data_IF_456700360279
#
_entry.id   IF_456700360279
#
_cell.length_a   1.000
_cell.length_b   1.000
_cell.length_c   1.000
_cell.angle_alpha   90.00
_cell.angle_beta   90.00
_cell.angle_gamma   90.00
#
_symmetry.space_group_name_H-M   'P 1'
#
loop_
_entity.id
_entity.type
_entity.pdbx_description
1 polymer ?
#
# COMPACT_ATOMS: atom_id res chain seq x y z
N UNK A 1 7.91 -19.93 -44.95
CA UNK A 1 8.42 -20.16 -43.92
C UNK A 1 7.97 -18.92 -42.80
N UNK A 2 7.82 -17.98 -43.39
CA UNK A 2 7.84 -16.16 -42.43
C UNK A 2 6.91 -16.10 -41.48
N UNK A 3 5.51 -16.87 -41.92
CA UNK A 3 4.59 -16.76 -40.81
C UNK A 3 4.66 -16.69 -39.19
N UNK A 4 5.99 -17.70 -38.67
CA UNK A 4 5.84 -17.86 -37.19
C UNK A 4 6.81 -16.38 -36.45
N UNK A 5 7.75 -16.04 -37.26
CA UNK A 5 8.20 -15.42 -36.66
C UNK A 5 7.57 -13.77 -36.65
N UNK A 6 6.66 -13.46 -37.27
CA UNK A 6 5.81 -12.34 -37.11
C UNK A 6 4.85 -12.32 -35.85
N UNK A 7 4.47 -13.87 -35.66
CA UNK A 7 3.50 -13.75 -34.86
C UNK A 7 4.42 -13.93 -33.17
N UNK A 8 5.85 -14.03 -33.29
CA UNK A 8 6.35 -14.22 -32.26
C UNK A 8 6.64 -12.93 -31.57
N UNK A 9 6.66 -11.54 -32.50
CA UNK A 9 6.98 -10.93 -32.31
C UNK A 9 5.79 -9.62 -31.76
N UNK A 10 5.09 -10.03 -32.94
CA UNK A 10 3.61 -9.71 -32.15
C UNK A 10 3.21 -9.87 -30.69
N UNK A 11 3.64 -11.13 -30.03
CA UNK A 11 3.55 -11.88 -28.50
C UNK A 11 4.75 -11.21 -27.67
N UNK A 12 5.78 -10.56 -28.34
CA UNK A 12 6.56 -9.88 -27.38
C UNK A 12 5.94 -8.71 -27.44
N UNK A 13 5.98 -8.07 -28.11
CA UNK A 13 5.43 -6.54 -28.16
C UNK A 13 4.09 -6.57 -27.12
N UNK A 14 3.11 -7.28 -27.09
CA UNK A 14 2.40 -7.55 -26.50
C UNK A 14 2.41 -7.57 -24.88
N UNK A 15 3.27 -9.00 -24.34
CA UNK A 15 3.64 -9.12 -23.35
C UNK A 15 4.71 -8.35 -23.03
N UNK A 16 5.36 -7.19 -23.30
CA UNK A 16 6.25 -5.79 -22.71
C UNK A 16 5.05 -5.13 -22.72
N UNK A 17 3.85 -4.72 -23.07
CA UNK A 17 3.35 -3.87 -22.76
C UNK A 17 2.50 -4.60 -21.66
N UNK A 18 2.37 -5.55 -21.10
CA UNK A 18 1.93 -5.94 -19.78
C UNK A 18 2.75 -5.74 -18.97
N UNK A 19 3.99 -6.41 -18.76
CA UNK A 19 5.14 -6.10 -18.17
C UNK A 19 5.20 -4.56 -17.53
N UNK A 20 5.52 -3.90 -18.87
CA UNK A 20 5.45 -2.52 -18.37
C UNK A 20 4.29 -1.73 -17.44
N UNK A 21 2.89 -2.42 -18.41
CA UNK A 21 1.68 -1.67 -16.97
C UNK A 21 1.52 -2.00 -15.57
N UNK A 22 2.59 -3.67 -15.94
CA UNK A 22 2.32 -3.93 -14.16
C UNK A 22 3.81 -3.15 -13.12
N UNK A 23 4.30 -2.89 -14.18
CA UNK A 23 5.56 -1.86 -13.58
C UNK A 23 4.97 -0.60 -13.11
N UNK A 24 4.53 0.50 -14.17
CA UNK A 24 3.21 1.38 -13.49
C UNK A 24 2.76 0.93 -12.50
N UNK A 25 1.45 -0.19 -12.48
CA UNK A 25 0.95 -0.22 -11.43
C UNK A 25 1.29 -0.01 -9.98
N UNK A 26 2.76 -1.14 -9.96
CA UNK A 26 3.62 -1.05 -8.93
C UNK A 26 3.85 0.47 -8.49
N UNK A 27 4.66 1.37 -9.03
CA UNK A 27 4.85 2.58 -9.00
C UNK A 27 3.36 3.28 -8.24
N UNK A 28 2.53 3.19 -8.81
CA UNK A 28 1.50 3.42 -8.06
C UNK A 28 0.97 2.97 -6.87
N UNK A 29 0.95 1.98 -6.67
CA UNK A 29 0.65 1.28 -5.14
C UNK A 29 1.62 2.14 -3.87
N UNK A 30 2.71 1.83 -4.56
CA UNK A 30 4.13 2.55 -3.56
C UNK A 30 3.87 3.74 -3.30
N UNK A 31 3.68 4.76 -4.55
CA UNK A 31 3.77 5.93 -4.26
C UNK A 31 1.99 6.37 -3.22
N UNK A 32 0.74 5.58 -3.54
CA UNK A 32 -0.49 5.44 -2.61
C UNK A 32 -0.12 5.29 -1.21
N UNK A 33 1.03 4.20 -0.96
CA UNK A 33 1.03 3.89 0.35
C UNK A 33 2.21 4.66 1.02
N UNK A 34 2.83 5.38 0.43
CA UNK A 34 3.88 6.68 0.98
C UNK A 34 2.99 7.62 1.11
N UNK A 35 2.30 7.71 0.61
CA UNK A 35 0.98 9.33 0.74
C UNK A 35 0.29 8.84 1.90
N UNK A 36 -0.24 7.54 2.12
CA UNK A 36 -1.05 6.83 3.40
C UNK A 36 0.02 7.21 4.45
N UNK A 37 1.62 6.63 4.73
CA UNK A 37 2.20 6.96 6.12
C UNK A 37 2.26 8.53 5.80
N UNK A 38 1.94 9.50 5.20
CA UNK A 38 2.32 10.68 5.28
C UNK A 38 1.15 11.23 5.76
N UNK A 39 0.05 10.78 5.64
CA UNK A 39 -1.17 11.72 6.00
C UNK A 39 -1.22 11.16 7.09
N UNK A 40 -1.09 9.75 7.93
CA UNK A 40 -1.22 9.20 8.78
C UNK A 40 -0.40 9.81 9.83
N UNK A 41 1.20 9.94 9.62
CA UNK A 41 1.60 10.64 9.79
C UNK A 41 1.54 12.35 10.72
N UNK A 42 0.68 13.08 9.94
CA UNK A 42 0.11 14.40 10.06
C UNK A 42 -0.88 14.52 10.96
N UNK A 43 -1.76 13.06 10.69
CA UNK A 43 -3.15 13.27 11.57
C UNK A 43 -2.93 13.20 13.38
N UNK A 44 -1.93 11.89 13.00
CA UNK A 44 -1.09 11.41 14.37
C UNK A 44 -0.48 12.81 15.09
N UNK A 45 0.41 13.56 14.62
CA UNK A 45 0.72 15.11 14.94
C UNK A 45 -0.12 15.69 15.15
N UNK A 46 -1.47 15.75 14.68
CA UNK A 46 -2.53 17.09 15.03
C UNK A 46 -3.18 16.45 16.31
N UNK A 47 -3.32 14.89 16.45
CA UNK A 47 -4.23 14.42 17.65
C UNK A 47 -2.94 14.46 19.11
N UNK A 48 -2.11 14.52 18.87
CA UNK A 48 -0.46 14.44 19.61
C UNK A 48 -0.65 16.27 20.59
N UNK A 49 -0.86 17.28 19.00
CA UNK A 49 -0.84 18.75 19.46
C UNK A 49 -2.23 18.66 20.40
N UNK A 50 -3.43 18.17 20.20
CA UNK A 50 -4.37 18.74 20.69
C UNK A 50 -4.62 17.85 22.42
N UNK A 51 -4.09 16.67 22.82
CA UNK A 51 -3.48 16.28 23.87
C UNK A 51 -3.91 17.21 25.10
N UNK A 52 -3.16 18.08 25.26
CA UNK A 52 -2.85 19.37 26.18
C UNK A 52 -4.00 20.20 26.67
N UNK A 53 -4.88 20.11 25.42
CA UNK A 53 -6.42 20.69 25.82
C UNK A 53 -7.50 20.09 25.89
N UNK A 54 -7.47 18.89 25.31
CA UNK A 54 -8.60 17.81 25.61
C UNK A 54 -8.48 17.76 27.22
N UNK A 55 -6.74 17.82 28.08
CA UNK A 55 -6.83 16.81 29.54
C UNK A 55 -7.35 18.05 30.11
N UNK A 56 -6.95 19.58 30.54
CA UNK A 56 -7.26 20.53 31.21
C UNK A 56 -9.31 20.30 31.03
N UNK A 57 -9.74 20.29 29.72
CA UNK A 57 -11.55 19.92 29.59
C UNK A 57 -12.19 18.62 30.57
N UNK A 58 -11.26 17.64 30.12
CA UNK A 58 -12.18 16.17 30.92
C UNK A 58 -11.10 16.36 32.43
N UNK A 59 -11.09 17.22 32.94
CA UNK A 59 -10.52 17.32 34.27
C UNK A 59 -12.10 17.50 34.80
N UNK A 60 -12.97 18.69 34.21
CA UNK A 60 -14.08 19.04 35.22
C UNK A 60 -15.22 17.85 34.52
N UNK A 61 -15.27 16.96 33.31
CA UNK A 61 -16.13 16.64 33.01
C UNK A 61 -16.76 15.12 33.87
N UNK A 62 -17.82 14.91 33.51
CA UNK A 62 -17.93 13.28 34.23
C UNK A 62 -17.44 12.60 34.03
N UNK A 63 -17.44 11.40 35.24
CA UNK A 63 -16.44 10.25 35.33
C UNK A 63 -16.48 9.39 34.14
N UNK A 64 -17.79 9.63 33.56
CA UNK A 64 -18.20 8.57 32.54
C UNK A 64 -17.85 8.87 31.07
N UNK A 65 -17.58 10.19 30.69
CA UNK A 65 -17.45 11.13 29.64
C UNK A 65 -15.67 10.92 29.66
N UNK A 66 -15.38 10.99 30.33
CA UNK A 66 -14.02 10.74 30.61
C UNK A 66 -13.12 9.07 30.54
N UNK A 67 -13.68 8.11 31.15
CA UNK A 67 -13.85 6.71 30.60
C UNK A 67 -13.92 6.33 29.20
N UNK A 68 -15.36 6.86 28.51
CA UNK A 68 -15.32 6.71 26.94
C UNK A 68 -14.57 7.95 26.53
N UNK A 69 -14.15 9.08 26.51
CA UNK A 69 -12.95 9.77 25.55
C UNK A 69 -11.46 8.83 25.41
N UNK A 70 -11.56 8.51 27.33
CA UNK A 70 -9.92 7.45 26.89
C UNK A 70 -9.85 6.32 26.19
N UNK A 71 -10.83 6.11 26.01
CA UNK A 71 -10.80 4.81 25.51
C UNK A 71 -11.43 4.76 23.72
N UNK A 72 -11.96 5.82 23.46
CA UNK A 72 -11.95 6.25 21.78
C UNK A 72 -10.39 6.79 21.50
N UNK A 73 -10.13 7.45 22.09
CA UNK A 73 -8.49 8.09 22.32
C UNK A 73 -7.52 6.91 21.78
N UNK A 74 -7.41 5.63 22.86
CA UNK A 74 -6.70 4.84 22.64
C UNK A 74 -6.76 4.20 20.94
N UNK A 75 -8.40 4.04 21.03
CA UNK A 75 -8.77 3.33 19.79
C UNK A 75 -8.01 3.60 18.27
N UNK A 76 -8.33 5.24 18.35
CA UNK A 76 -7.92 6.11 17.62
C UNK A 76 -5.93 6.02 17.32
N UNK A 77 -5.56 6.07 18.34
CA UNK A 77 -4.28 6.05 17.96
C UNK A 77 -3.91 4.49 17.76
N UNK A 78 -4.71 3.77 17.84
CA UNK A 78 -4.18 2.32 18.08
C UNK A 78 -4.40 2.29 16.16
N UNK A 79 -5.61 2.44 15.33
CA UNK A 79 -6.06 2.06 14.17
C UNK A 79 -5.35 3.17 14.07
N UNK A 80 -4.46 4.03 14.07
CA UNK A 80 -3.99 5.19 12.88
C UNK A 80 -2.25 4.48 13.19
N UNK A 81 -1.90 3.70 14.16
CA UNK A 81 -0.60 3.35 14.37
C UNK A 81 -0.70 2.03 13.57
N UNK A 82 -1.94 0.83 13.80
CA UNK A 82 -1.74 0.07 12.75
C UNK A 82 -1.86 0.19 10.99
N UNK A 83 -2.64 1.14 10.24
CA UNK A 83 -2.33 2.09 9.26
C UNK A 83 -0.91 2.10 9.11
N UNK A 84 -0.36 2.45 9.41
CA UNK A 84 1.12 2.53 9.52
C UNK A 84 2.07 1.66 9.43
N UNK A 85 1.97 0.76 10.55
CA UNK A 85 2.47 -0.43 11.08
C UNK A 85 2.32 -1.44 9.78
N UNK A 86 0.99 -1.46 9.06
CA UNK A 86 0.86 -2.80 7.84
C UNK A 86 1.17 -1.67 6.60
N UNK A 87 1.26 -0.74 6.69
CA UNK A 87 1.74 -0.12 5.25
C UNK A 87 3.49 -0.31 5.02
N UNK A 88 4.56 0.17 6.64
CA UNK A 88 5.11 -0.44 6.63
C UNK A 88 6.12 -1.22 6.43
N UNK A 89 5.31 -2.58 5.81
CA UNK A 89 5.80 -3.68 5.57
C UNK A 89 6.21 -3.96 4.25
N UNK A 90 5.20 -2.87 3.00
CA UNK A 90 5.90 -3.00 1.67
C UNK A 90 7.36 -2.43 1.43
N UNK A 91 8.16 -2.09 2.64
CA UNK A 91 9.57 -1.88 2.77
C UNK A 91 10.23 -3.11 2.79
N UNK A 92 10.10 -3.92 3.16
CA UNK A 92 10.48 -5.27 3.54
C UNK A 92 11.26 -5.78 1.59
N UNK A 93 11.95 -5.72 1.52
CA UNK A 93 12.48 -5.54 0.29
C UNK A 93 12.82 -7.21 0.19
N UNK A 94 13.43 -8.39 1.04
CA UNK A 94 13.55 -9.60 1.09
C UNK A 94 11.95 -10.31 1.27
N UNK A 95 10.81 -9.47 0.96
CA UNK A 95 9.89 -10.52 0.49
C UNK A 95 9.29 -9.94 -0.45
N UNK A 96 9.44 -9.21 -1.21
CA UNK A 96 9.16 -8.40 -2.33
C UNK A 96 10.03 -8.80 -3.47
N UNK A 97 10.25 -9.82 -4.35
CA UNK A 97 11.25 -10.53 -4.94
C UNK A 97 10.62 -10.34 -5.96
N UNK A 98 10.97 -9.14 -6.70
CA UNK A 98 10.41 -8.87 -8.48
C UNK A 98 11.45 -9.41 -9.25
N UNK A 99 11.08 -10.80 -10.68
CA UNK A 99 11.38 -11.09 -11.29
C UNK A 99 11.62 -10.44 -12.76
N UNK A 100 12.97 -10.22 -13.19
CA UNK A 100 13.08 -9.21 -14.10
C UNK A 100 13.21 -10.60 -15.53
N UNK A 101 13.72 -10.38 -16.67
CA UNK A 101 14.57 -11.18 -17.80
C UNK A 101 15.80 -11.80 -17.07
N UNK A 102 15.91 -12.77 -17.63
CA UNK A 102 17.44 -13.13 -17.22
C UNK A 102 18.30 -12.86 -17.48
N UNK A 103 19.35 -12.45 -17.33
CA UNK A 103 20.52 -12.06 -17.97
C UNK A 103 21.66 -12.85 -18.62
N UNK A 104 21.32 -14.32 -18.55
CA UNK A 104 21.60 -15.34 -18.61
C UNK A 104 21.60 -15.54 -20.45
N UNK A 105 19.54 -15.57 -20.43
CA UNK A 105 19.14 -15.18 -21.78
C UNK A 105 19.96 -14.53 -22.92
N UNK A 106 21.01 -13.60 -22.62
CA UNK A 106 21.94 -12.71 -23.24
C UNK A 106 22.66 -13.29 -23.72
N UNK A 107 23.23 -14.19 -22.79
CA UNK A 107 24.43 -14.86 -23.13
C UNK A 107 24.69 -16.15 -23.27
N UNK A 108 23.34 -16.82 -23.40
CA UNK A 108 23.51 -18.15 -24.01
C UNK A 108 23.32 -18.32 -25.55
N UNK A 109 24.21 -19.12 -25.84
CA UNK A 109 24.24 -19.47 -27.42
C UNK A 109 23.09 -19.64 -28.72
N UNK A 110 22.14 -19.26 -28.18
CA UNK A 110 21.22 -19.73 -29.15
C UNK A 110 21.34 -19.99 -30.77
N UNK A 111 20.84 -20.90 -31.15
CA UNK A 111 21.09 -21.74 -32.61
C UNK A 111 20.30 -20.52 -33.99
N UNK A 112 19.08 -20.14 -33.27
CA UNK A 112 18.28 -19.27 -33.80
C UNK A 112 17.53 -18.42 -33.09
N UNK A 113 17.43 -17.34 -33.83
CA UNK A 113 16.46 -15.98 -33.54
C UNK A 113 15.23 -16.51 -33.02
N UNK A 114 14.16 -17.51 -33.60
CA UNK A 114 13.11 -17.90 -33.39
C UNK A 114 13.08 -18.87 -32.02
N UNK A 115 14.43 -19.66 -31.65
CA UNK A 115 14.68 -20.16 -30.09
C UNK A 115 15.39 -19.03 -29.23
N UNK A 116 15.72 -18.32 -29.57
CA UNK A 116 15.74 -16.58 -28.56
C UNK A 116 14.12 -16.03 -28.37
N UNK A 117 13.37 -16.33 -29.39
CA UNK A 117 12.55 -15.36 -29.13
C UNK A 117 11.59 -16.04 -28.43
N UNK A 118 11.73 -17.59 -28.33
CA UNK A 118 10.60 -18.37 -27.86
C UNK A 118 11.21 -18.53 -25.86
N UNK A 119 12.31 -18.43 -26.09
CA UNK A 119 12.57 -18.40 -24.16
C UNK A 119 12.41 -17.09 -23.75
N UNK A 120 13.00 -15.88 -24.64
CA UNK A 120 12.75 -14.65 -24.03
C UNK A 120 11.00 -14.25 -23.87
N UNK A 121 9.94 -15.08 -24.88
CA UNK A 121 8.66 -14.93 -24.82
C UNK A 121 8.31 -15.88 -23.38
N UNK A 122 8.85 -17.01 -22.74
CA UNK A 122 8.89 -17.56 -21.30
C UNK A 122 9.11 -16.52 -20.57
N UNK A 123 10.54 -16.00 -20.63
CA UNK A 123 10.84 -15.25 -19.19
C UNK A 123 9.98 -14.16 -18.67
N UNK A 124 9.46 -12.84 -20.05
CA UNK A 124 8.55 -12.39 -19.90
C UNK A 124 7.09 -12.90 -19.55
N UNK A 125 6.84 -14.09 -19.58
CA UNK A 125 5.29 -14.60 -19.12
C UNK A 125 5.92 -14.92 -17.87
N UNK A 126 6.72 -15.73 -17.25
CA UNK A 126 7.03 -16.14 -15.67
C UNK A 126 7.35 -14.61 -14.76
N UNK A 127 7.91 -13.67 -15.48
CA UNK A 127 8.11 -12.50 -14.75
C UNK A 127 6.73 -11.90 -14.88
N UNK A 128 6.10 -11.45 -15.13
CA UNK A 128 4.49 -11.02 -15.36
C UNK A 128 3.73 -11.72 -14.32
N UNK A 129 3.53 -13.26 -14.49
CA UNK A 129 2.87 -13.97 -13.14
C UNK A 129 3.74 -13.52 -12.10
N UNK A 130 5.05 -13.94 -12.41
CA UNK A 130 5.32 -13.61 -10.48
C UNK A 130 5.20 -12.32 -10.10
N UNK A 131 5.10 -11.25 -10.70
CA UNK A 131 5.31 -9.52 -10.32
C UNK A 131 3.82 -9.51 -10.32
N UNK A 132 2.65 -10.08 -10.74
CA UNK A 132 1.61 -9.92 -10.53
C UNK A 132 1.08 -10.01 -9.20
N UNK A 133 1.75 -11.84 -8.92
CA UNK A 133 1.44 -11.99 -7.17
C UNK A 133 2.11 -11.33 -6.65
N UNK A 134 3.22 -10.71 -6.93
CA UNK A 134 3.61 -9.77 -5.36
C UNK A 134 3.24 -8.61 -5.62
N UNK A 135 2.80 -7.72 -6.44
CA UNK A 135 1.76 -6.40 -6.64
C UNK A 135 0.07 -6.85 -5.77
N UNK A 136 -0.09 -8.33 -5.91
CA UNK A 136 -1.66 -7.79 -5.63
C UNK A 136 -1.52 -8.42 -4.07
N UNK A 137 0.06 -8.76 -3.60
CA UNK A 137 0.08 -8.83 -1.99
C UNK A 137 0.59 -7.47 -1.45
N UNK A 138 0.91 -6.79 -2.35
CA UNK A 138 1.47 -5.17 -1.89
C UNK A 138 0.01 -3.87 -2.09
N UNK A 139 -0.95 -4.78 -3.18
CA UNK A 139 -2.11 -4.18 -3.20
C UNK A 139 -3.04 -4.44 -1.78
N UNK A 140 -2.94 -5.40 -1.28
CA UNK A 140 -3.72 -5.75 -0.47
C UNK A 140 -3.11 -5.28 1.03
N UNK A 141 -2.35 -4.72 1.27
CA UNK A 141 -1.62 -4.18 2.51
C UNK A 141 -1.96 -3.08 2.28
N UNK A 142 -1.65 -2.02 0.78
CA UNK A 142 -2.39 -0.62 0.80
C UNK A 142 -3.97 -1.20 0.84
N UNK A 143 -4.87 -1.96 0.64
CA UNK A 143 -6.07 -1.88 1.27
C UNK A 143 -6.23 -2.08 2.67
N UNK A 144 -5.63 -2.99 3.29
CA UNK A 144 -5.55 -3.06 4.59
C UNK A 144 -5.31 -1.98 5.63
N UNK A 145 -4.45 -0.95 5.29
CA UNK A 145 -3.47 -0.34 5.81
C UNK A 145 -4.53 0.98 5.37
N UNK A 146 -5.19 1.01 4.80
CA UNK A 146 -5.99 2.27 4.13
C UNK A 146 -7.42 2.04 5.28
N UNK A 147 -7.75 0.51 5.30
CA UNK A 147 -9.07 0.16 6.10
C UNK A 147 -9.12 1.18 7.30
N UNK A 148 -7.83 0.67 7.55
CA UNK A 148 -7.16 1.00 9.57
C UNK A 148 -7.10 2.54 9.61
N UNK A 149 -6.73 3.01 8.63
CA UNK A 149 -6.70 4.44 8.34
C UNK A 149 -8.32 5.23 8.16
N UNK A 150 -8.90 4.78 7.37
CA UNK A 150 -10.49 5.42 7.44
C UNK A 150 -11.12 5.17 8.75
N UNK A 151 -11.00 3.80 9.45
CA UNK A 151 -11.23 3.45 10.73
C UNK A 151 -11.23 4.44 11.55
N UNK A 152 -9.40 4.57 11.26
CA UNK A 152 -9.06 5.95 13.04
C UNK A 152 -9.57 7.53 12.44
N UNK A 153 -9.81 7.26 11.59
CA UNK A 153 -10.25 8.93 11.07
C UNK A 153 -12.45 9.16 11.32
N UNK A 154 -12.80 7.50 11.58
CA UNK A 154 -14.15 8.06 12.06
C UNK A 154 -14.34 8.07 13.46
N UNK A 155 -13.72 7.45 14.10
CA UNK A 155 -12.72 7.28 15.38
C UNK A 155 -12.84 8.62 15.80
N UNK A 156 -11.78 9.36 15.53
CA UNK A 156 -11.68 10.71 15.91
C UNK A 156 -12.57 11.52 15.44
N UNK A 157 -13.28 11.63 14.25
CA UNK A 157 -14.60 12.53 14.29
C UNK A 157 -15.55 12.21 15.21
N UNK A 158 -15.84 11.45 15.44
CA UNK A 158 -16.31 10.42 17.10
C UNK A 158 -16.09 11.65 17.91
N UNK A 159 -14.58 11.30 18.26
CA UNK A 159 -14.41 11.61 19.38
C UNK A 159 -14.30 13.42 19.59
N UNK A 160 -13.98 14.39 18.31
CA UNK A 160 -14.19 15.79 18.14
C UNK A 160 -15.33 15.76 17.89
N UNK A 161 -16.99 15.20 17.72
CA UNK A 161 -17.60 15.49 18.34
C UNK A 161 -18.78 15.15 19.40
N UNK A 162 -17.89 13.94 20.49
CA UNK A 162 -18.34 14.37 21.79
C UNK A 162 -17.59 15.59 22.70
N UNK A 163 -16.55 15.86 21.91
CA UNK A 163 -15.74 16.78 22.70
C UNK A 163 -16.54 18.42 22.45
N UNK A 164 -17.09 18.39 21.37
CA UNK A 164 -17.56 19.74 20.97
C UNK A 164 -19.01 19.78 21.66
N UNK A 165 -19.60 18.82 22.14
CA UNK A 165 -21.22 18.43 22.95
C UNK A 165 -20.78 18.52 24.39
N UNK A 166 -19.59 17.99 24.48
CA UNK A 166 -19.49 18.39 25.94
C UNK A 166 -18.87 19.66 26.14
N UNK A 167 -19.01 20.64 25.46
CA UNK A 167 -18.25 22.19 25.52
C UNK A 167 -19.48 22.73 25.22
N UNK A 168 -20.42 22.68 24.48
CA UNK A 168 -21.81 23.13 24.38
C UNK A 168 -22.37 22.98 25.80
N UNK A 169 -22.70 21.98 26.40
CA UNK A 169 -23.55 21.27 27.54
C UNK A 169 -23.00 21.65 28.79
N UNK A 170 -21.97 22.03 29.21
CA UNK A 170 -21.08 22.83 30.11
C UNK A 170 -21.34 23.60 31.03
#
# INVERSE_FOLDING_TARGET
MFSNSGNQLVAIQYLTRLFDNEEKRLVVIESKITQLISQSGVVISLIAFLVPFLYERLITSNCLIKVGFSLLFILTVTLLGFSIYTASKIFNVKKFRYMDCDTASVTQNFDTIEEFNSEYISDLKNSIENNNKVNNEKANILLKSHFYFVRGLYSLITLTIILILNFLFQ
#
